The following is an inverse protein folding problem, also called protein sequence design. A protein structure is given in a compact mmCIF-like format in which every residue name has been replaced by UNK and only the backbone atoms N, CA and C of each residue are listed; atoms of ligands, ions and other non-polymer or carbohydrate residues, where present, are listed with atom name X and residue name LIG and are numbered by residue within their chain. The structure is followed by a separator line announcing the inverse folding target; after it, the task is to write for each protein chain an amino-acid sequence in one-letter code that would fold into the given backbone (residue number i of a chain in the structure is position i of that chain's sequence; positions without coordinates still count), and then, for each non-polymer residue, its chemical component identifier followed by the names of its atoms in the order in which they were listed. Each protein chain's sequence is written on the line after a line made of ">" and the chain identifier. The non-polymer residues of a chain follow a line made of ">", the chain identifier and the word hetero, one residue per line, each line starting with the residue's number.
data_IF_445671377087
#
_entry.id   IF_445671377087
#
_cell.length_a   1.000
_cell.length_b   1.000
_cell.length_c   1.000
_cell.angle_alpha   90.00
_cell.angle_beta   90.00
_cell.angle_gamma   90.00
#
_symmetry.space_group_name_H-M   'P 1'
#
loop_
_entity.id
_entity.type
_entity.pdbx_description
1 polymer ?
#
# COMPACT_ATOMS: atom_id res chain seq x y z
N UNK A 1 11.46 -7.49 -6.26
CA UNK A 1 10.07 -7.44 -5.45
C UNK A 1 9.72 -6.26 -5.80
N UNK A 2 8.16 -5.74 -5.23
CA UNK A 2 7.67 -4.76 -5.46
C UNK A 2 6.87 -4.63 -4.04
N UNK A 3 7.64 -3.57 -3.40
CA UNK A 3 6.98 -2.81 -1.98
C UNK A 3 5.45 -1.86 -2.26
N UNK A 4 4.97 -1.69 -1.88
CA UNK A 4 3.14 -0.88 -2.30
C UNK A 4 3.00 -0.49 -0.67
N UNK A 5 3.38 0.65 -0.72
CA UNK A 5 3.02 1.72 0.80
C UNK A 5 2.35 3.05 -0.16
N UNK A 6 1.29 3.89 1.07
CA UNK A 6 0.60 5.01 0.91
C UNK A 6 0.75 6.28 1.30
N UNK A 7 2.05 6.72 0.79
CA UNK A 7 2.98 7.72 2.23
C UNK A 7 1.71 8.88 1.67
N UNK A 8 0.31 9.35 1.63
CA UNK A 8 0.04 10.52 1.66
C UNK A 8 -1.93 9.90 1.63
N UNK A 9 -2.58 9.41 0.75
CA UNK A 9 -3.78 8.73 0.89
C UNK A 9 -4.11 7.19 0.56
N UNK A 10 -4.65 6.44 1.27
CA UNK A 10 -4.96 5.24 0.94
C UNK A 10 -5.59 4.89 0.22
N UNK A 11 -6.04 3.63 -0.71
CA UNK A 11 -7.00 3.46 -1.24
C UNK A 11 -8.19 3.61 -0.86
N UNK A 12 -9.17 4.04 -1.06
CA UNK A 12 -11.06 4.20 -0.26
C UNK A 12 -11.50 3.20 -0.59
N UNK A 13 -12.06 2.56 0.12
CA UNK A 13 -12.83 0.91 0.57
C UNK A 13 -13.33 0.44 -0.58
N UNK A 14 -14.37 1.50 -1.30
CA UNK A 14 -14.71 0.95 -2.40
C UNK A 14 -13.96 0.67 -3.95
N UNK A 15 -12.93 1.03 -3.73
CA UNK A 15 -11.76 0.86 -4.78
C UNK A 15 -10.64 -0.25 -4.25
N UNK A 16 -10.85 -0.79 -3.15
CA UNK A 16 -9.95 -2.23 -2.45
C UNK A 16 -9.86 -3.39 -3.27
N UNK A 17 -11.43 -3.91 -3.57
CA UNK A 17 -11.08 -4.75 -4.74
C UNK A 17 -10.80 -4.56 -6.13
N UNK A 18 -10.31 -3.40 -7.17
CA UNK A 18 -9.75 -2.78 -8.11
C UNK A 18 -8.44 -3.00 -7.94
N UNK A 19 -8.02 -2.57 -6.54
CA UNK A 19 -6.40 -2.44 -6.19
C UNK A 19 -5.75 -4.25 -6.19
N UNK A 20 -6.24 -4.98 -5.02
CA UNK A 20 -6.11 -6.25 -5.19
C UNK A 20 -6.07 -6.88 -6.38
N UNK A 21 -6.90 -6.80 -7.55
CA UNK A 21 -6.69 -6.56 -8.55
C UNK A 21 -5.37 -6.74 -9.48
N UNK A 22 -4.96 -5.29 -9.59
CA UNK A 22 -3.95 -4.80 -9.59
C UNK A 22 -2.88 -5.43 -9.44
N UNK A 23 -2.97 -5.76 -7.60
CA UNK A 23 -1.77 -6.71 -7.27
C UNK A 23 -1.26 -8.34 -7.77
N UNK A 24 -2.58 -8.73 -7.42
CA UNK A 24 -2.47 -9.79 -8.27
C UNK A 24 -2.06 -9.66 -9.96
N UNK A 25 -2.62 -9.06 -10.67
CA UNK A 25 -2.17 -9.13 -12.06
C UNK A 25 -0.66 -8.88 -11.93
N UNK A 26 0.13 -8.30 -10.90
CA UNK A 26 1.93 -7.97 -11.11
C UNK A 26 2.08 -9.40 -10.24
N UNK A 27 1.32 -10.15 -9.81
CA UNK A 27 1.84 -11.07 -9.10
C UNK A 27 1.68 -12.29 -10.57
N UNK A 28 0.53 -12.38 -10.96
CA UNK A 28 0.79 -13.05 -12.41
C UNK A 28 2.22 -13.71 -12.85
N UNK A 29 2.29 -12.12 -13.10
CA UNK A 29 3.75 -11.44 -13.71
C UNK A 29 4.62 -12.08 -13.33
N UNK A 30 4.75 -12.46 -12.33
CA UNK A 30 6.55 -13.25 -11.58
C UNK A 30 6.64 -12.12 -10.40
N UNK A 31 6.04 -11.01 -10.65
CA UNK A 31 6.85 -9.78 -9.34
C UNK A 31 6.13 -10.47 -8.06
N UNK A 32 6.54 -10.62 -7.13
CA UNK A 32 6.41 -10.98 -5.64
C UNK A 32 6.18 -9.18 -5.31
N UNK A 33 4.94 -8.84 -4.66
CA UNK A 33 4.21 -7.61 -4.13
C UNK A 33 3.88 -8.24 -3.34
N UNK A 34 4.10 -7.42 -2.28
CA UNK A 34 3.69 -6.77 -0.63
C UNK A 34 3.05 -5.35 -0.07
N UNK A 35 2.17 -5.24 -0.25
CA UNK A 35 0.91 -4.22 0.70
C UNK A 35 1.65 -3.87 1.93
N UNK A 36 1.76 -2.59 1.84
CA UNK A 36 2.02 -2.17 3.58
C UNK A 36 0.67 -2.18 4.15
N UNK A 37 0.32 -2.11 5.01
CA UNK A 37 -0.99 -1.18 5.73
C UNK A 37 -1.94 0.17 5.36
N UNK A 38 -0.70 1.22 5.29
CA UNK A 38 -1.05 2.07 5.05
C UNK A 38 -2.01 2.19 3.41
N UNK A 39 -1.59 1.52 2.80
CA UNK A 39 -2.46 1.70 1.09
C UNK A 39 -3.78 1.31 1.86
N UNK A 40 -4.79 0.55 2.57
CA UNK A 40 -5.64 -0.41 3.42
C UNK A 40 -6.49 0.77 4.31
N UNK A 41 -6.09 1.77 4.70
CA UNK A 41 -6.57 2.72 5.55
C UNK A 41 -6.90 4.22 5.31
N UNK A 42 -7.72 5.13 5.43
CA UNK A 42 -7.95 6.07 5.41
C UNK A 42 -8.32 6.64 6.64
N UNK A 43 -7.95 7.77 7.33
CA UNK A 43 -7.65 8.96 8.39
C UNK A 43 -7.64 10.01 8.02
N UNK A 44 -9.32 10.57 7.54
CA UNK A 44 -9.19 12.21 7.70
C UNK A 44 -8.50 12.80 6.33
N UNK A 45 -9.00 11.77 5.01
CA UNK A 45 -7.96 11.90 3.96
C UNK A 45 -6.82 11.42 4.07
N UNK A 46 -6.03 10.93 4.96
CA UNK A 46 -4.57 10.41 4.65
C UNK A 46 -4.81 9.43 4.65
N UNK A 47 -3.17 8.72 4.77
CA UNK A 47 -3.53 6.87 4.59
C UNK A 47 -3.71 6.86 5.97
N UNK A 48 -2.76 6.89 7.02
CA UNK A 48 -2.27 7.07 7.87
C UNK A 48 -1.71 8.46 8.73
N UNK A 49 -1.38 8.26 10.12
CA UNK A 49 -0.86 9.18 10.38
C UNK A 49 0.80 9.51 10.18
N UNK A 50 1.25 10.56 10.44
CA UNK A 50 2.50 11.13 9.83
C UNK A 50 3.70 10.57 9.78
N UNK A 51 3.88 9.58 11.65
CA UNK A 51 4.74 8.46 11.86
C UNK A 51 4.84 7.23 11.23
N UNK A 52 3.20 7.02 11.24
CA UNK A 52 3.01 5.59 10.37
C UNK A 52 3.75 5.34 8.88
N UNK A 53 3.05 6.30 8.10
CA UNK A 53 3.46 6.37 7.16
C UNK A 53 5.35 6.32 6.18
N UNK A 54 5.97 7.37 7.31
CA UNK A 54 6.94 7.06 7.11
C UNK A 54 7.61 6.21 7.78
N UNK A 55 7.49 5.39 9.00
CA UNK A 55 7.59 4.20 9.53
C UNK A 55 7.25 2.88 8.24
N UNK A 56 6.47 2.77 7.57
CA UNK A 56 5.78 1.76 6.64
C UNK A 56 7.06 2.28 5.44
N UNK A 57 6.99 3.09 5.18
CA UNK A 57 7.84 3.72 3.50
C UNK A 57 9.71 3.27 3.87
N UNK A 58 9.91 3.32 5.32
CA UNK A 58 11.41 3.26 5.49
C UNK A 58 11.46 1.76 5.25
N UNK A 59 10.68 0.83 6.10
CA UNK A 59 10.82 -0.65 6.67
C UNK A 59 10.27 -1.38 5.35
N UNK A 60 9.31 -0.37 4.07
CA UNK A 60 9.92 -1.29 2.90
C UNK A 60 10.85 -0.79 2.00
N UNK A 61 11.66 0.51 2.07
CA UNK A 61 13.06 0.42 1.43
C UNK A 61 14.41 -0.47 2.13
N UNK A 62 14.24 -0.84 3.32
CA UNK A 62 15.32 -2.02 3.86
C UNK A 62 15.29 -3.19 3.98
N UNK A 63 13.91 -3.85 2.59
CA UNK A 63 13.75 -5.01 2.31
C UNK A 63 14.27 -5.55 0.88
#
# INVERSE_FOLDING_TARGET
>A
MIGVTAPSSGVKIELHHMFKRACESMKRKGYKVVCGETVWTQEKAKSASAKKRANEFIEMMKR
#
